data_IF_389508108179
#
_entry.id   IF_389508108179
#
_cell.length_a   1.000
_cell.length_b   1.000
_cell.length_c   1.000
_cell.angle_alpha   90.00
_cell.angle_beta   90.00
_cell.angle_gamma   90.00
#
_symmetry.space_group_name_H-M   'P 1'
#
loop_
_entity.id
_entity.type
_entity.pdbx_description
1 polymer ?
#
# COMPACT_ATOMS: atom_id res chain seq x y z
N UNK A 1 -10.88 9.52 12.76
CA UNK A 1 -9.46 9.32 13.27
C UNK A 1 -8.63 8.80 11.82
N UNK A 2 -9.26 7.68 11.38
CA UNK A 2 -8.41 7.13 9.99
C UNK A 2 -8.39 8.36 8.64
N UNK A 3 -9.90 9.02 8.50
CA UNK A 3 -10.05 10.13 7.68
C UNK A 3 -8.83 11.22 7.80
N UNK A 4 -8.49 11.46 9.21
CA UNK A 4 -8.13 12.47 9.27
C UNK A 4 -6.30 12.68 9.19
N UNK A 5 -6.10 10.80 9.69
CA UNK A 5 -4.92 10.91 9.10
C UNK A 5 -4.37 10.62 7.66
N UNK A 6 -5.34 10.14 7.22
CA UNK A 6 -5.28 9.98 5.74
C UNK A 6 -5.05 11.49 4.79
N UNK A 7 -6.36 12.61 5.77
CA UNK A 7 -5.65 13.82 4.91
C UNK A 7 -4.48 14.84 5.14
N UNK A 8 -3.86 13.81 6.59
CA UNK A 8 -2.56 14.70 6.83
C UNK A 8 -1.95 14.21 5.94
N UNK A 9 -1.62 13.76 5.13
CA UNK A 9 -0.84 12.96 3.79
C UNK A 9 -1.55 13.10 2.70
N UNK A 10 -2.46 12.91 2.38
CA UNK A 10 -2.94 13.76 1.14
C UNK A 10 -3.03 14.96 0.70
N UNK A 11 -2.64 16.10 2.42
CA UNK A 11 -2.45 17.66 2.21
C UNK A 11 -1.22 17.88 2.15
N UNK A 12 -0.23 16.74 2.26
CA UNK A 12 1.41 16.85 2.99
C UNK A 12 1.87 17.20 3.85
N UNK A 13 0.71 17.19 4.35
CA UNK A 13 1.24 17.75 6.14
C UNK A 13 1.92 16.37 6.88
N UNK A 14 1.99 15.58 6.43
CA UNK A 14 2.71 14.11 6.55
C UNK A 14 2.98 13.35 5.50
N UNK A 15 4.32 12.54 5.59
CA UNK A 15 4.69 11.78 4.38
C UNK A 15 4.53 10.45 4.37
N UNK A 16 4.18 9.88 5.24
CA UNK A 16 3.87 8.14 5.35
C UNK A 16 2.47 8.00 6.06
N UNK A 17 1.62 6.93 5.80
CA UNK A 17 0.33 6.87 6.54
C UNK A 17 0.81 5.10 6.96
N UNK A 18 0.46 5.23 8.49
CA UNK A 18 0.92 3.77 9.30
C UNK A 18 -0.56 3.70 9.58
N UNK A 19 -0.50 2.00 9.40
CA UNK A 19 -1.26 1.72 10.41
C UNK A 19 -1.64 1.38 11.71
N UNK A 20 -2.37 1.87 12.43
CA UNK A 20 -2.75 1.49 14.17
C UNK A 20 -2.88 0.17 14.49
N UNK A 21 -3.36 -0.19 15.50
CA UNK A 21 -4.25 -0.62 16.34
C UNK A 21 -5.74 -1.26 15.87
N UNK A 22 -6.12 -0.66 14.29
CA UNK A 22 -7.41 -1.14 13.81
C UNK A 22 -7.42 -2.08 12.43
N UNK A 23 -8.78 -2.63 12.37
CA UNK A 23 -8.91 -3.20 11.33
C UNK A 23 -8.69 -2.92 10.32
N UNK A 24 -7.78 -3.81 9.24
CA UNK A 24 -7.51 -3.56 8.00
C UNK A 24 -8.27 -3.22 7.17
N UNK A 25 -9.54 -3.47 7.50
CA UNK A 25 -10.75 -3.10 6.63
C UNK A 25 -11.13 -1.38 6.28
N UNK A 26 -10.99 -0.91 8.20
CA UNK A 26 -11.09 0.17 8.26
C UNK A 26 -10.27 1.26 7.98
N UNK A 27 -9.13 0.81 7.48
CA UNK A 27 -7.72 1.13 7.19
C UNK A 27 -8.23 1.81 5.99
N UNK A 28 -8.06 0.86 4.71
CA UNK A 28 -8.31 0.47 3.54
C UNK A 28 -9.20 1.63 3.06
N UNK A 29 -10.78 1.50 3.70
CA UNK A 29 -11.68 2.22 3.36
C UNK A 29 -11.15 3.47 3.39
N UNK A 30 -10.66 4.29 4.56
CA UNK A 30 -10.34 5.36 4.53
C UNK A 30 -9.22 5.81 3.16
N UNK A 31 -8.34 4.90 3.10
CA UNK A 31 -7.46 4.73 1.90
C UNK A 31 -7.90 5.27 0.89
N UNK A 32 -8.98 4.27 0.21
CA UNK A 32 -9.02 4.44 -0.95
C UNK A 32 -10.31 4.72 -1.32
N UNK A 33 -10.50 6.21 0.34
CA UNK A 33 -11.32 6.71 -0.11
C UNK A 33 -11.72 8.18 -1.49
N UNK A 34 -12.69 8.36 -2.22
CA UNK A 34 -12.24 8.96 -3.51
C UNK A 34 -11.99 10.68 -3.30
N UNK A 35 -13.02 10.98 -1.93
CA UNK A 35 -12.68 12.80 -1.78
C UNK A 35 -11.34 12.95 -1.11
N UNK A 36 -11.40 12.66 0.26
CA UNK A 36 -9.88 12.65 0.66
C UNK A 36 -8.98 11.58 0.80
N UNK A 37 -8.64 10.44 -0.17
CA UNK A 37 -8.35 9.21 0.19
C UNK A 37 -6.91 9.48 -0.55
N UNK A 38 -5.83 8.38 -1.11
CA UNK A 38 -4.26 8.60 -1.33
C UNK A 38 -4.56 7.64 -2.49
N UNK A 39 -5.76 7.53 -3.81
CA UNK A 39 -6.18 6.79 -4.49
C UNK A 39 -5.54 7.30 -5.50
N UNK A 40 -4.64 6.93 -6.57
CA UNK A 40 -4.33 7.47 -7.28
C UNK A 40 -4.39 6.69 -9.03
N UNK A 41 -6.02 5.65 -8.70
CA UNK A 41 -6.56 5.11 -10.12
C UNK A 41 -5.89 4.10 -10.63
N UNK A 42 -4.62 3.80 -10.19
CA UNK A 42 -3.70 2.34 -9.89
C UNK A 42 -3.87 1.56 -9.23
N UNK A 43 -3.77 0.20 -9.42
CA UNK A 43 -3.84 -0.70 -8.52
C UNK A 43 -2.90 -0.48 -7.41
N UNK A 44 -3.46 -0.96 -6.09
CA UNK A 44 -2.67 -1.00 -4.60
C UNK A 44 -2.03 -2.26 -4.62
N UNK A 45 -0.61 -1.97 -4.49
CA UNK A 45 -0.23 -3.74 -3.89
C UNK A 45 0.52 -3.22 -2.87
N UNK A 46 1.25 -4.80 -2.34
CA UNK A 46 2.10 -4.86 -1.11
C UNK A 46 3.34 -5.29 -1.36
N UNK A 47 4.86 -4.99 -1.62
CA UNK A 47 6.20 -5.02 -1.36
C UNK A 47 6.75 -5.12 -0.25
N UNK A 48 7.34 -6.32 -0.01
CA UNK A 48 7.85 -6.76 1.45
C UNK A 48 9.88 -6.55 0.60
N UNK A 49 10.39 -5.78 1.44
CA UNK A 49 11.92 -6.07 0.98
C UNK A 49 12.71 -7.03 2.12
N UNK A 50 13.76 -7.83 1.70
CA UNK A 50 14.24 -9.22 1.98
C UNK A 50 15.55 -8.68 2.49
N UNK A 51 16.49 -8.86 3.25
CA UNK A 51 17.77 -8.68 3.22
C UNK A 51 18.19 -10.75 3.82
N UNK A 52 19.05 -11.25 3.13
CA UNK A 52 19.68 -12.00 2.98
C UNK A 52 21.02 -12.08 3.75
N UNK A 53 21.48 -12.89 4.61
CA UNK A 53 22.53 -12.61 5.03
C UNK A 53 23.87 -13.97 4.23
N UNK A 54 22.72 -14.43 3.17
CA UNK A 54 23.64 -15.31 2.15
C UNK A 54 23.72 -14.62 0.93
N UNK A 55 23.12 -13.56 0.55
CA UNK A 55 23.82 -12.64 -0.59
C UNK A 55 23.67 -11.42 -0.12
N UNK A 56 24.49 -10.80 -0.99
CA UNK A 56 24.64 -9.28 -0.53
C UNK A 56 24.24 -8.39 -1.38
N UNK A 57 22.27 -8.63 -1.42
CA UNK A 57 21.79 -7.52 -2.45
C UNK A 57 20.57 -8.16 -1.66
N UNK A 58 19.55 -6.79 -1.93
CA UNK A 58 18.34 -6.72 -1.30
C UNK A 58 17.44 -7.31 -2.20
N UNK A 59 16.15 -8.16 -1.93
CA UNK A 59 14.99 -8.60 -2.27
C UNK A 59 13.49 -8.17 -2.19
N UNK A 60 13.21 -7.66 -3.26
CA UNK A 60 11.51 -7.35 -3.35
C UNK A 60 10.74 -8.70 -3.24
N UNK A 61 9.70 -8.24 -2.84
CA UNK A 61 8.65 -9.50 -2.92
C UNK A 61 7.36 -8.86 -2.96
N UNK A 62 6.73 -9.24 -4.20
CA UNK A 62 5.49 -8.79 -4.12
C UNK A 62 4.21 -9.42 -5.17
N UNK A 63 2.98 -10.02 -5.20
CA UNK A 63 2.06 -9.17 -4.26
C UNK A 63 1.88 -10.17 -3.09
N UNK A 64 2.25 -9.69 -1.44
CA UNK A 64 2.23 -11.39 -0.49
C UNK A 64 1.17 -10.89 0.17
N UNK A 65 0.03 -9.80 0.02
CA UNK A 65 -0.85 -9.76 1.22
C UNK A 65 -2.09 -8.50 0.53
N UNK A 66 -1.95 -8.16 -0.74
CA UNK A 66 -3.31 -7.14 -0.94
C UNK A 66 -3.89 -7.84 -2.19
N UNK A 67 -3.32 -7.99 -3.26
CA UNK A 67 -3.99 -8.86 -4.74
C UNK A 67 -3.53 -10.42 -4.50
N UNK A 68 -4.66 -10.89 -3.96
CA UNK A 68 -5.02 -12.34 -4.18
C UNK A 68 -4.60 -13.59 -4.96
N UNK A 69 -5.56 -13.10 -6.08
CA UNK A 69 -4.86 -13.78 -7.67
C UNK A 69 -5.09 -13.15 -8.57
N UNK A 70 -3.85 -12.49 -9.30
CA UNK A 70 -3.65 -11.04 -9.96
C UNK A 70 -4.42 -10.87 -11.35
N UNK A 71 -4.90 -10.80 -12.00
CA UNK A 71 -5.11 -11.24 -13.54
C UNK A 71 -3.64 -10.88 -14.45
N UNK A 72 -3.35 -10.82 -15.90
CA UNK A 72 -2.02 -10.55 -16.36
C UNK A 72 -1.82 -9.14 -15.98
N UNK A 73 -2.89 -8.06 -16.72
CA UNK A 73 -2.94 -7.07 -16.94
C UNK A 73 -2.53 -6.40 -14.82
N UNK A 74 -3.02 -6.84 -14.01
CA UNK A 74 -3.43 -6.73 -12.32
C UNK A 74 -1.61 -6.98 -12.39
N UNK A 75 -0.90 -8.21 -12.75
CA UNK A 75 0.40 -8.25 -12.80
C UNK A 75 1.61 -7.59 -13.45
N UNK A 76 1.09 -6.81 -14.44
CA UNK A 76 1.68 -6.04 -15.14
C UNK A 76 1.91 -4.62 -14.72
N UNK A 77 0.63 -3.98 -13.65
CA UNK A 77 0.39 -2.89 -13.02
C UNK A 77 1.26 -3.42 -11.31
N UNK A 78 1.41 -4.63 -10.91
CA UNK A 78 1.80 -4.54 -9.88
C UNK A 78 3.82 -4.75 -10.19
N UNK A 79 4.12 -5.07 -11.39
CA UNK A 79 5.52 -4.76 -11.32
C UNK A 79 5.77 -3.18 -12.16
N UNK A 80 4.76 -1.98 -13.02
CA UNK A 80 4.96 -1.08 -13.23
C UNK A 80 4.77 -0.48 -14.55
#
# INVERSE_FOLDING_TARGET
AQELAVSLVSSGKAGILMKGLIPTSGFLKAVLDREVGLRTGKLLSHVAVFKSPRYDRFFYLTDGAMVVAPTLEEKAQIIG
#
